data_IF_374252290003
#
_entry.id   IF_374252290003
#
_cell.length_a   1.000
_cell.length_b   1.000
_cell.length_c   1.000
_cell.angle_alpha   90.00
_cell.angle_beta   90.00
_cell.angle_gamma   90.00
#
_symmetry.space_group_name_H-M   'P 1'
#
loop_
_entity.id
_entity.type
_entity.pdbx_description
1 polymer ?
#
# COMPACT_ATOMS: atom_id res chain seq x y z
N UNK A 1 30.93 66.96 -36.57
CA UNK A 1 30.35 66.10 -36.94
C UNK A 1 31.17 64.99 -36.51
N UNK A 2 31.02 64.00 -35.59
CA UNK A 2 31.32 62.77 -35.08
C UNK A 2 29.63 61.95 -34.30
N UNK A 3 29.70 60.60 -34.62
CA UNK A 3 28.83 60.06 -33.65
C UNK A 3 28.92 59.14 -32.84
N UNK A 4 28.91 60.15 -31.81
CA UNK A 4 29.20 58.91 -30.35
C UNK A 4 28.26 57.59 -30.65
N UNK A 5 28.94 56.63 -30.81
CA UNK A 5 28.84 55.10 -30.55
C UNK A 5 28.44 54.97 -29.00
N UNK A 6 27.17 55.12 -28.47
CA UNK A 6 27.01 54.48 -27.22
C UNK A 6 26.33 53.01 -27.31
N UNK A 7 27.08 51.79 -27.34
CA UNK A 7 26.69 50.67 -27.11
C UNK A 7 26.58 50.53 -25.12
N UNK A 8 25.99 51.17 -25.00
CA UNK A 8 25.91 51.24 -23.06
C UNK A 8 25.70 49.82 -22.64
N UNK A 9 25.85 49.62 -21.45
CA UNK A 9 25.85 48.48 -20.68
C UNK A 9 24.65 47.92 -20.56
N UNK A 10 23.75 49.09 -20.33
CA UNK A 10 21.96 48.94 -20.01
C UNK A 10 21.62 48.11 -21.30
N UNK A 11 21.46 48.07 -22.37
CA UNK A 11 21.43 47.24 -23.86
C UNK A 11 21.86 46.20 -23.97
N UNK A 12 22.76 45.85 -23.11
CA UNK A 12 23.31 44.30 -22.91
C UNK A 12 22.71 43.68 -21.90
N UNK A 13 22.23 44.45 -20.76
CA UNK A 13 21.63 43.75 -19.62
C UNK A 13 20.18 43.47 -20.15
N UNK A 14 19.60 44.35 -20.47
CA UNK A 14 18.27 44.28 -21.76
C UNK A 14 18.17 43.09 -22.30
N UNK A 15 19.12 42.73 -23.39
CA UNK A 15 19.27 41.66 -24.12
C UNK A 15 19.43 39.90 -22.89
N UNK A 16 20.12 40.31 -22.46
CA UNK A 16 20.33 39.22 -21.47
C UNK A 16 18.79 39.19 -20.52
N UNK A 17 18.26 40.20 -19.87
CA UNK A 17 17.25 39.68 -19.19
C UNK A 17 16.12 39.02 -20.38
N UNK A 18 15.75 39.42 -21.62
CA UNK A 18 14.82 39.14 -22.59
C UNK A 18 15.09 37.08 -23.12
N UNK A 19 16.50 37.38 -22.77
CA UNK A 19 17.19 36.15 -23.30
C UNK A 19 16.76 34.81 -21.99
N UNK A 20 17.06 35.24 -20.95
CA UNK A 20 16.04 34.89 -19.58
C UNK A 20 14.88 34.13 -20.05
N UNK A 21 14.48 35.54 -19.88
CA UNK A 21 12.57 35.12 -19.94
C UNK A 21 12.11 33.98 -21.30
N UNK A 22 13.24 34.27 -22.31
CA UNK A 22 12.39 33.26 -23.18
C UNK A 22 12.70 32.05 -23.16
N UNK A 23 13.70 31.78 -22.28
CA UNK A 23 14.27 30.19 -22.10
C UNK A 23 13.55 29.71 -20.90
N UNK A 24 13.45 30.49 -20.07
CA UNK A 24 12.15 29.84 -18.99
C UNK A 24 11.05 29.49 -19.53
N UNK A 25 10.39 30.51 -20.61
CA UNK A 25 8.88 30.31 -20.98
C UNK A 25 8.72 28.70 -21.80
N UNK A 26 10.20 28.50 -22.24
CA UNK A 26 10.13 27.48 -23.52
C UNK A 26 10.14 26.24 -22.38
N UNK A 27 10.91 25.92 -21.62
CA UNK A 27 10.99 25.13 -20.04
C UNK A 27 9.67 24.64 -20.02
N UNK A 28 8.79 25.80 -19.98
CA UNK A 28 7.31 25.58 -19.11
C UNK A 28 6.35 24.97 -20.07
N UNK A 29 6.37 25.30 -21.41
CA UNK A 29 5.46 24.97 -22.84
C UNK A 29 5.83 23.72 -22.54
N UNK A 30 6.94 22.72 -22.91
CA UNK A 30 7.22 21.30 -22.77
C UNK A 30 6.67 20.54 -21.44
N UNK A 31 6.79 21.41 -20.52
CA UNK A 31 6.54 20.23 -19.46
C UNK A 31 4.69 20.20 -19.41
N UNK A 32 4.00 21.55 -19.74
CA UNK A 32 2.62 21.52 -20.23
C UNK A 32 2.22 20.47 -20.88
N UNK A 33 3.03 20.35 -22.17
CA UNK A 33 2.40 19.35 -23.18
C UNK A 33 3.10 18.04 -22.54
N UNK A 34 4.08 18.02 -22.23
CA UNK A 34 3.88 16.55 -21.33
C UNK A 34 2.97 16.13 -20.40
N UNK A 35 2.12 16.86 -19.61
CA UNK A 35 1.50 16.47 -18.89
C UNK A 35 0.19 16.42 -19.19
N UNK A 36 -0.25 17.18 -20.65
CA UNK A 36 -1.38 16.95 -21.11
C UNK A 36 -1.20 16.02 -21.85
N UNK A 37 -0.31 15.34 -22.75
CA UNK A 37 0.10 14.31 -23.17
C UNK A 37 -0.57 12.89 -22.15
N UNK A 38 0.52 12.63 -21.21
CA UNK A 38 0.41 11.83 -20.20
C UNK A 38 -1.11 11.81 -19.31
N UNK A 39 -1.99 12.66 -19.19
CA UNK A 39 -3.49 12.92 -19.29
C UNK A 39 -4.10 12.34 -19.92
N UNK A 40 -4.08 12.65 -21.52
CA UNK A 40 -4.48 12.28 -22.40
C UNK A 40 -4.39 10.50 -22.32
N UNK A 41 -3.12 10.26 -22.41
CA UNK A 41 -3.13 8.64 -22.22
C UNK A 41 -3.44 7.94 -21.74
N UNK A 42 -3.37 8.62 -20.00
CA UNK A 42 -4.05 7.80 -19.09
C UNK A 42 -5.51 7.78 -18.68
N UNK A 43 -5.77 8.69 -19.15
CA UNK A 43 -7.96 8.68 -19.38
C UNK A 43 -8.29 7.74 -20.44
N UNK A 44 -7.44 7.24 -21.51
CA UNK A 44 -7.87 6.45 -22.63
C UNK A 44 -7.56 4.80 -21.67
N UNK A 45 -7.04 4.77 -20.83
CA UNK A 45 -6.61 3.28 -20.22
C UNK A 45 -8.03 3.03 -19.65
N UNK A 46 -8.62 2.15 -19.78
CA UNK A 46 -9.97 1.37 -19.56
C UNK A 46 -9.94 1.04 -17.73
N UNK A 47 -8.54 1.07 -17.47
CA UNK A 47 -8.11 0.20 -16.08
C UNK A 47 -7.56 1.49 -15.11
N UNK A 48 -8.28 2.31 -14.29
CA UNK A 48 -7.63 3.39 -13.83
C UNK A 48 -6.87 3.45 -12.74
N UNK A 49 -6.09 1.89 -12.07
CA UNK A 49 -5.19 1.42 -11.78
C UNK A 49 -4.35 1.57 -12.32
N UNK A 50 -4.35 0.65 -13.56
CA UNK A 50 -2.65 0.89 -14.40
C UNK A 50 -2.34 2.21 -14.93
N UNK A 51 -3.85 3.01 -14.78
CA UNK A 51 -3.94 4.36 -15.45
C UNK A 51 -2.39 5.46 -14.51
N UNK A 52 -3.07 4.91 -12.53
CA UNK A 52 -2.74 5.68 -11.81
C UNK A 52 -1.45 5.29 -11.84
N UNK A 53 -0.60 4.20 -11.96
CA UNK A 53 0.47 3.27 -11.82
C UNK A 53 1.42 4.06 -12.63
N UNK A 54 0.59 4.06 -14.02
CA UNK A 54 1.70 4.83 -15.02
C UNK A 54 2.20 6.17 -14.98
N UNK A 55 1.65 6.91 -14.32
CA UNK A 55 1.47 8.03 -14.31
C UNK A 55 2.39 8.54 -13.17
N UNK A 56 2.17 7.62 -12.31
CA UNK A 56 3.19 8.18 -10.91
C UNK A 56 4.63 7.46 -11.61
N UNK A 57 5.12 7.15 -12.84
CA UNK A 57 6.16 7.00 -13.32
C UNK A 57 6.57 8.33 -14.42
N UNK A 58 5.48 8.77 -14.80
CA UNK A 58 5.77 10.13 -15.91
C UNK A 58 6.50 11.70 -14.57
N UNK A 59 5.61 11.25 -13.59
CA UNK A 59 6.08 12.67 -12.71
C UNK A 59 7.26 12.65 -11.87
N UNK A 60 7.64 10.58 -12.19
CA UNK A 60 9.24 11.53 -11.27
C UNK A 60 10.21 12.07 -12.34
N UNK A 61 10.24 11.47 -13.58
CA UNK A 61 10.59 11.97 -14.92
C UNK A 61 11.01 12.96 -14.82
N UNK A 62 9.68 14.05 -14.30
CA UNK A 62 10.13 15.45 -14.45
C UNK A 62 10.57 15.82 -12.99
N UNK A 63 11.08 14.92 -11.73
CA UNK A 63 11.93 15.65 -10.51
C UNK A 63 13.04 15.10 -11.07
N UNK A 64 13.71 14.49 -11.93
CA UNK A 64 14.70 14.09 -12.18
C UNK A 64 15.55 15.24 -13.20
N UNK A 65 15.13 17.16 -13.35
CA UNK A 65 15.55 17.85 -14.41
C UNK A 65 16.06 18.94 -13.73
N UNK A 66 15.75 19.52 -12.56
CA UNK A 66 15.78 20.61 -11.98
C UNK A 66 16.52 20.84 -10.52
N UNK A 67 17.53 21.33 -10.23
CA UNK A 67 17.81 21.90 -9.01
C UNK A 67 17.12 23.25 -7.97
N UNK A 68 16.42 23.88 -9.12
CA UNK A 68 16.17 24.82 -8.61
C UNK A 68 14.06 25.13 -8.52
N UNK A 69 13.36 25.06 -7.86
CA UNK A 69 11.68 24.70 -8.00
C UNK A 69 11.15 26.22 -8.70
N UNK A 70 11.26 26.23 -9.77
CA UNK A 70 10.07 27.21 -10.36
C UNK A 70 8.87 27.51 -10.02
N UNK A 71 8.14 28.24 -9.82
CA UNK A 71 6.48 28.15 -10.04
C UNK A 71 5.85 27.55 -10.75
N UNK A 72 6.19 27.21 -11.93
CA UNK A 72 5.90 26.45 -13.09
C UNK A 72 5.77 25.25 -12.52
N UNK A 73 7.01 24.48 -12.29
CA UNK A 73 7.34 23.03 -11.75
C UNK A 73 6.19 23.06 -10.80
N UNK A 74 5.94 23.66 -9.61
CA UNK A 74 4.56 23.65 -8.77
C UNK A 74 3.47 23.27 -9.31
N UNK A 75 3.04 24.41 -9.81
CA UNK A 75 1.77 23.86 -11.13
C UNK A 75 1.42 22.61 -11.71
N UNK A 76 2.46 22.66 -12.17
CA UNK A 76 2.56 21.39 -12.80
C UNK A 76 2.32 19.83 -11.73
N UNK A 77 3.29 19.94 -11.01
CA UNK A 77 3.24 18.91 -10.22
C UNK A 77 1.33 18.89 -9.37
N UNK A 78 0.99 20.00 -9.29
CA UNK A 78 -0.35 20.01 -8.91
C UNK A 78 -1.14 19.08 -9.69
N UNK A 79 -1.30 19.50 -11.19
CA UNK A 79 -2.18 19.15 -11.51
C UNK A 79 -1.59 17.19 -11.73
N UNK A 80 -0.69 16.89 -11.43
CA UNK A 80 -0.26 15.73 -11.73
C UNK A 80 -1.22 15.09 -10.30
N UNK A 81 -0.72 15.42 -9.31
CA UNK A 81 -1.29 15.33 -8.03
C UNK A 81 -3.10 15.03 -8.47
N UNK A 82 -3.24 15.93 -8.87
CA UNK A 82 -5.10 15.91 -8.89
C UNK A 82 -5.33 14.78 -9.79
N UNK A 83 -4.81 14.82 -11.04
CA UNK A 83 -5.01 14.00 -11.98
C UNK A 83 -4.73 12.42 -11.25
N UNK A 84 -3.80 12.29 -10.87
CA UNK A 84 -3.60 10.84 -9.81
C UNK A 84 -4.39 10.51 -8.89
N UNK A 85 -5.04 11.55 -8.12
CA UNK A 85 -6.06 11.39 -7.20
C UNK A 85 -7.89 11.16 -7.44
N UNK A 86 -7.72 11.80 -8.98
CA UNK A 86 -9.05 11.38 -9.50
C UNK A 86 -8.75 9.95 -10.25
N UNK A 87 -7.76 9.42 -10.81
CA UNK A 87 -7.54 7.62 -11.52
C UNK A 87 -7.60 7.02 -9.97
N UNK A 88 -6.79 7.51 -8.88
CA UNK A 88 -7.13 6.48 -7.85
C UNK A 88 -8.67 6.51 -7.30
N UNK A 89 -9.52 7.67 -7.30
CA UNK A 89 -10.85 7.84 -6.83
C UNK A 89 -11.40 6.32 -7.77
N UNK A 90 -11.59 6.54 -9.09
CA UNK A 90 -11.99 5.70 -10.01
C UNK A 90 -11.41 4.34 -10.14
N UNK A 91 -10.19 4.28 -9.75
CA UNK A 91 -9.81 2.92 -9.18
C UNK A 91 -11.09 2.21 -8.55
N UNK A 92 -11.11 2.47 -6.88
CA UNK A 92 -11.39 2.63 -5.86
C UNK A 92 -13.02 2.35 -6.28
N UNK A 93 -13.59 3.04 -6.88
CA UNK A 93 -15.27 3.21 -7.56
C UNK A 93 -15.27 2.11 -8.02
N UNK A 94 -14.50 1.27 -9.40
CA UNK A 94 -14.25 0.37 -9.82
C UNK A 94 -13.75 -0.82 -9.36
N UNK A 95 -13.95 -1.33 -7.52
CA UNK A 95 -13.25 -2.38 -7.14
C UNK A 95 -12.29 -2.85 -7.20
N UNK A 96 -11.21 -2.11 -7.88
CA UNK A 96 -10.13 -2.44 -7.61
C UNK A 96 -9.55 -3.21 -6.64
N UNK A 97 -9.01 -4.61 -6.86
CA UNK A 97 -8.36 -5.18 -5.74
C UNK A 97 -6.56 -4.30 -5.27
N UNK A 98 -5.91 -3.96 -6.48
CA UNK A 98 -4.47 -3.67 -5.98
C UNK A 98 -4.82 -2.01 -5.47
N UNK A 99 -5.87 -1.18 -6.18
CA UNK A 99 -6.13 -0.19 -5.15
C UNK A 99 -6.86 0.20 -3.70
N UNK A 100 -7.38 -0.70 -3.27
CA UNK A 100 -7.55 -1.07 -2.00
C UNK A 100 -6.63 -1.80 -1.02
N UNK A 101 -5.40 -2.92 -1.72
CA UNK A 101 -4.54 -3.55 -0.89
C UNK A 101 -3.44 -1.64 -0.86
N UNK A 102 -3.30 -1.10 -1.56
CA UNK A 102 -2.39 0.31 -1.88
C UNK A 102 -3.21 0.97 -0.61
N UNK A 103 -4.28 1.56 -0.83
CA UNK A 103 -4.86 2.13 0.49
C UNK A 103 -4.60 1.93 1.75
N UNK A 104 -4.75 0.81 1.61
CA UNK A 104 -4.84 0.28 3.08
C UNK A 104 -3.04 -0.26 3.52
N UNK A 105 -2.06 0.19 3.03
CA UNK A 105 -0.94 -0.01 3.26
C UNK A 105 -0.28 0.82 2.95
N UNK A 106 -0.53 1.99 2.48
CA UNK A 106 0.48 2.84 2.11
C UNK A 106 0.56 3.58 3.47
N UNK A 107 2.13 4.41 3.62
CA UNK A 107 2.31 4.69 4.81
C UNK A 107 1.33 6.40 4.73
N UNK A 108 1.01 7.14 3.43
CA UNK A 108 0.58 8.52 3.46
C UNK A 108 -0.87 8.14 3.03
N UNK A 109 -2.18 8.48 3.42
CA UNK A 109 -3.41 8.26 3.21
C UNK A 109 -3.69 9.78 2.51
N UNK A 110 -4.47 9.69 1.43
CA UNK A 110 -4.80 11.33 0.49
C UNK A 110 -5.94 12.05 1.88
N UNK A 111 -5.65 12.83 1.67
CA UNK A 111 -6.59 14.01 2.59
C UNK A 111 -8.02 13.52 2.46
N UNK A 112 -8.11 13.73 1.25
CA UNK A 112 -9.81 13.51 0.29
C UNK A 112 -10.35 12.13 0.82
N UNK A 113 -9.54 11.32 0.47
CA UNK A 113 -10.26 10.05 1.18
C UNK A 113 -10.63 9.70 2.95
N UNK A 114 -10.00 10.27 3.43
CA UNK A 114 -9.74 10.39 5.09
C UNK A 114 -11.56 10.33 5.66
N UNK A 115 -12.48 11.04 5.12
CA UNK A 115 -13.65 11.17 5.42
C UNK A 115 -14.15 9.92 5.26
N UNK A 116 -13.72 8.78 3.87
CA UNK A 116 -14.03 7.68 3.43
C UNK A 116 -14.08 6.37 3.68
N UNK A 117 -12.93 6.38 4.52
CA UNK A 117 -12.20 5.28 5.24
C UNK A 117 -12.92 4.25 5.81
N UNK A 118 -13.74 4.30 6.67
CA UNK A 118 -14.82 3.28 6.86
C UNK A 118 -16.17 2.78 6.03
N UNK A 119 -16.06 3.41 4.91
CA UNK A 119 -17.22 3.17 4.04
C UNK A 119 -16.03 1.99 2.87
N UNK A 120 -15.18 2.23 2.46
CA UNK A 120 -13.96 1.72 1.94
C UNK A 120 -13.36 0.44 2.78
N UNK A 121 -13.60 0.82 4.12
CA UNK A 121 -12.71 -0.53 4.86
C UNK A 121 -13.91 -1.39 4.82
N UNK A 122 -15.03 -1.55 4.86
CA UNK A 122 -16.37 -2.12 4.88
C UNK A 122 -15.87 -2.68 3.47
N UNK A 123 -15.93 -2.32 2.40
CA UNK A 123 -16.20 -2.63 0.74
C UNK A 123 -14.81 -3.62 0.76
N UNK A 124 -13.82 -3.22 1.30
CA UNK A 124 -12.50 -4.05 1.56
C UNK A 124 -12.63 -5.52 2.06
N UNK A 125 -13.32 -5.93 2.99
CA UNK A 125 -13.57 -6.67 3.62
C UNK A 125 -14.79 -7.24 3.11
N UNK A 126 -15.72 -6.67 2.45
CA UNK A 126 -16.67 -7.58 1.71
C UNK A 126 -15.80 -7.92 0.73
N UNK A 127 -15.49 -7.76 -0.66
CA UNK A 127 -14.53 -8.38 -1.50
C UNK A 127 -13.38 -9.17 -0.51
N UNK A 128 -12.83 -9.23 0.24
CA UNK A 128 -12.26 -10.39 0.45
C UNK A 128 -13.03 -11.52 1.06
N UNK A 129 -14.13 -10.83 1.63
CA UNK A 129 -15.47 -12.04 1.68
C UNK A 129 -15.86 -12.96 0.43
N UNK A 130 -15.96 -12.40 -0.52
CA UNK A 130 -16.36 -12.92 -1.58
C UNK A 130 -15.56 -13.43 -2.37
N UNK A 131 -13.93 -13.20 -2.00
CA UNK A 131 -13.08 -13.96 -2.91
C UNK A 131 -12.74 -15.43 -2.96
N UNK A 132 -12.29 -15.32 -4.19
CA UNK A 132 -11.77 -17.28 -4.23
C UNK A 132 -10.62 -17.61 -3.72
N UNK A 133 -9.66 -17.11 -2.63
CA UNK A 133 -8.79 -17.46 -1.95
C UNK A 133 -7.77 -17.77 -2.62
N UNK A 134 -7.64 -17.66 -3.71
CA UNK A 134 -6.47 -17.87 -4.56
C UNK A 134 -5.16 -17.07 -4.86
N UNK A 135 -4.31 -17.09 -5.36
CA UNK A 135 -3.03 -16.65 -5.27
C UNK A 135 -3.62 -15.06 -5.66
N UNK A 136 -4.19 -14.71 -6.59
CA UNK A 136 -4.53 -13.28 -7.18
C UNK A 136 -5.20 -12.56 -5.66
N UNK A 137 -5.81 -13.32 -4.82
CA UNK A 137 -6.59 -12.96 -3.64
C UNK A 137 -5.84 -12.31 -2.19
N UNK A 138 -4.79 -12.90 -2.20
CA UNK A 138 -4.11 -13.49 -0.99
C UNK A 138 -3.32 -11.98 -0.31
N UNK A 139 -3.05 -10.82 -0.95
CA UNK A 139 -2.88 -9.43 -0.48
C UNK A 139 -4.26 -8.87 -0.04
N UNK A 140 -5.36 -8.81 -0.85
CA UNK A 140 -6.38 -8.59 -0.20
C UNK A 140 -7.50 -9.31 0.85
N UNK A 141 -7.37 -10.63 0.99
CA UNK A 141 -7.36 -11.08 2.01
C UNK A 141 -6.48 -10.98 3.68
N UNK A 142 -5.43 -11.04 3.19
CA UNK A 142 -4.43 -10.26 4.07
C UNK A 142 -4.47 -9.00 4.75
N UNK A 143 -4.98 -8.12 4.47
CA UNK A 143 -4.95 -6.34 4.16
C UNK A 143 -6.55 -6.55 5.03
N UNK A 144 -7.89 -7.16 4.60
CA UNK A 144 -8.64 -7.00 5.14
C UNK A 144 -8.64 -7.54 6.49
N UNK A 145 -7.59 -8.68 6.30
CA UNK A 145 -7.43 -9.88 7.92
C UNK A 145 -7.50 -8.52 8.57
N UNK A 146 -6.28 -7.78 8.50
CA UNK A 146 -5.71 -6.64 9.32
C UNK A 146 -6.34 -5.56 10.02
N UNK A 147 -7.42 -4.92 9.23
CA UNK A 147 -8.44 -4.15 9.63
C UNK A 147 -9.10 -4.73 10.63
N UNK A 148 -9.45 -5.65 10.45
CA UNK A 148 -10.38 -7.17 11.30
C UNK A 148 -10.03 -6.93 12.77
N UNK A 149 -8.56 -7.38 12.78
CA UNK A 149 -7.52 -7.70 13.71
C UNK A 149 -7.44 -6.19 14.76
N UNK A 150 -7.16 -5.00 13.74
CA UNK A 150 -7.17 -3.82 14.44
C UNK A 150 -8.84 -2.76 15.12
N UNK A 151 -9.43 -3.59 14.59
CA UNK A 151 -10.48 -2.95 14.44
C UNK A 151 -10.54 -1.49 13.49
N UNK A 152 -9.72 -1.11 12.56
CA UNK A 152 -9.64 0.27 12.23
C UNK A 152 -10.66 0.45 11.25
N UNK A 153 -11.21 1.39 11.16
CA UNK A 153 -12.59 2.14 10.34
C UNK A 153 -13.91 0.94 10.28
N UNK A 154 -13.43 -0.48 10.90
CA UNK A 154 -14.52 -1.33 11.05
C UNK A 154 -14.62 -1.83 12.56
N UNK A 155 -15.76 -3.01 12.69
CA UNK A 155 -15.54 -3.08 13.99
C UNK A 155 -14.56 -4.19 13.92
N UNK A 156 -13.83 -4.47 15.16
CA UNK A 156 -13.14 -5.23 15.58
C UNK A 156 -13.32 -6.97 15.40
N UNK A 157 -12.83 -7.71 14.68
CA UNK A 157 -13.44 -9.49 14.75
C UNK A 157 -12.25 -9.95 14.69
N UNK A 158 -11.81 -10.47 15.53
CA UNK A 158 -10.51 -11.47 15.52
C UNK A 158 -10.60 -12.80 14.89
N UNK A 159 -11.99 -13.26 15.09
CA UNK A 159 -12.45 -14.49 14.33
C UNK A 159 -12.46 -14.48 12.32
N UNK A 160 -13.02 -13.63 12.62
CA UNK A 160 -12.94 -13.49 10.92
C UNK A 160 -11.65 -12.97 10.31
N UNK A 161 -10.93 -11.91 10.81
CA UNK A 161 -9.54 -11.98 11.06
C UNK A 161 -8.73 -13.09 11.16
N UNK A 162 -9.21 -13.77 12.12
CA UNK A 162 -8.21 -15.38 11.49
C UNK A 162 -8.42 -16.14 10.67
N UNK A 163 -10.27 -16.19 10.03
CA UNK A 163 -10.08 -17.03 9.24
C UNK A 163 -9.81 -15.99 7.92
N UNK A 164 -9.85 -15.02 7.61
CA UNK A 164 -8.85 -14.37 6.04
C UNK A 164 -7.76 -14.78 6.02
N UNK A 165 -7.10 -14.42 7.14
CA UNK A 165 -5.57 -14.67 7.73
C UNK A 165 -4.82 -16.36 6.70
N UNK A 166 -5.62 -17.19 7.32
CA UNK A 166 -5.77 -18.19 7.11
C UNK A 166 -5.70 -18.71 5.62
N UNK A 167 -7.14 -17.98 4.96
CA UNK A 167 -6.95 -17.88 3.44
C UNK A 167 -5.73 -17.59 2.60
N UNK A 168 -5.72 -16.15 3.26
CA UNK A 168 -4.22 -15.50 2.67
C UNK A 168 -3.15 -16.41 2.60
N UNK A 169 -2.63 -17.19 3.61
CA UNK A 169 -1.87 -18.37 3.97
C UNK A 169 -1.82 -19.84 2.94
N UNK A 170 -2.97 -20.01 2.85
CA UNK A 170 -3.30 -20.57 1.95
C UNK A 170 -3.44 -20.80 0.66
N UNK A 171 -3.36 -19.10 0.10
CA UNK A 171 -3.34 -18.50 -0.93
C UNK A 171 -1.54 -17.90 -1.48
N UNK A 172 -0.73 -18.94 -0.58
CA UNK A 172 0.44 -18.20 -0.61
C UNK A 172 1.26 -16.98 -0.19
N UNK A 173 0.30 -16.27 0.63
CA UNK A 173 0.56 -14.83 1.79
C UNK A 173 1.77 -15.41 2.46
N UNK A 174 3.32 -15.02 2.77
CA UNK A 174 4.26 -15.13 3.82
C UNK A 174 3.97 -14.39 5.20
N UNK A 175 3.35 -13.27 4.78
CA UNK A 175 3.05 -12.55 5.89
C UNK A 175 1.89 -13.08 7.05
N UNK A 176 0.92 -13.85 6.65
CA UNK A 176 -0.14 -14.04 7.14
C UNK A 176 0.27 -14.92 8.16
N UNK A 177 0.96 -15.97 8.28
CA UNK A 177 1.32 -16.55 9.38
C UNK A 177 1.83 -15.81 10.71
N UNK A 178 2.71 -14.97 10.41
CA UNK A 178 3.10 -13.89 11.45
C UNK A 178 2.34 -12.97 12.16
N UNK A 179 1.16 -12.69 10.85
CA UNK A 179 -0.12 -12.00 11.49
C UNK A 179 -1.23 -13.19 12.23
N UNK A 180 -1.23 -14.20 12.13
CA UNK A 180 -1.97 -15.46 12.64
C UNK A 180 -1.21 -15.60 14.49
N UNK A 181 0.39 -15.98 14.20
CA UNK A 181 0.80 -16.11 15.45
C UNK A 181 0.08 -14.70 16.56
N UNK A 182 0.39 -13.55 16.01
CA UNK A 182 0.57 -12.51 17.11
C UNK A 182 -1.01 -12.41 17.37
N UNK A 183 -1.89 -12.48 16.56
CA UNK A 183 -3.87 -12.54 16.84
C UNK A 183 -4.10 -13.67 17.74
N UNK A 184 -3.65 -15.13 17.79
CA UNK A 184 -3.48 -15.78 18.58
C UNK A 184 -2.77 -15.33 19.94
N UNK A 185 -1.76 -14.71 20.20
CA UNK A 185 -0.75 -14.19 21.24
C UNK A 185 -1.81 -13.14 21.57
N UNK A 186 -2.20 -12.11 20.93
CA UNK A 186 -2.52 -11.21 21.69
C UNK A 186 -4.12 -11.72 22.26
N UNK A 187 -4.53 -12.90 22.19
CA UNK A 187 -6.00 -13.46 22.67
C UNK A 187 -5.24 -14.85 24.02
N UNK A 188 -4.20 -14.84 23.93
CA UNK A 188 -3.57 -15.67 25.22
C UNK A 188 -3.67 -17.08 24.47
N UNK A 189 -3.89 -16.97 23.42
CA UNK A 189 -3.46 -18.85 23.24
C UNK A 189 -2.71 -18.86 22.22
N UNK A 190 -1.62 -19.34 23.02
CA UNK A 190 -0.27 -19.69 23.05
C UNK A 190 0.00 -21.03 21.88
N UNK A 191 -0.57 -22.07 22.36
CA UNK A 191 -0.92 -23.39 21.05
C UNK A 191 -1.07 -22.51 19.79
N UNK A 192 -1.83 -22.08 19.68
CA UNK A 192 -2.24 -21.91 18.29
C UNK A 192 -1.36 -20.50 17.96
N UNK A 193 -0.92 -19.83 18.47
CA UNK A 193 0.29 -18.84 18.43
C UNK A 193 1.87 -19.51 17.84
N UNK A 194 1.79 -20.77 18.43
CA UNK A 194 3.06 -21.29 18.43
C UNK A 194 2.81 -22.45 16.75
N UNK A 195 1.52 -23.04 16.58
CA UNK A 195 1.38 -23.61 15.39
C UNK A 195 1.39 -22.88 14.43
N UNK A 196 1.25 -21.27 14.18
CA UNK A 196 1.01 -20.16 13.01
C UNK A 196 2.69 -20.09 13.10
N UNK A 197 3.51 -20.48 14.32
CA UNK A 197 5.15 -19.41 14.17
C UNK A 197 5.53 -20.28 13.40
N UNK A 198 5.33 -22.09 13.62
CA UNK A 198 6.02 -23.51 13.18
C UNK A 198 5.45 -23.12 11.13
N UNK A 199 4.55 -22.49 11.29
CA UNK A 199 4.22 -22.68 9.50
C UNK A 199 4.75 -21.17 8.89
N UNK A 200 5.86 -20.85 9.56
CA UNK A 200 5.89 -19.37 9.29
C UNK A 200 7.33 -19.47 7.95
N UNK A 201 7.74 -19.44 7.31
CA UNK A 201 8.56 -19.74 6.09
C UNK A 201 9.45 -18.43 5.53
N UNK A 202 8.66 -17.30 6.22
CA UNK A 202 8.63 -15.76 5.02
C UNK A 202 9.89 -14.87 6.54
N UNK A 203 9.24 -13.35 6.66
CA UNK A 203 9.62 -12.39 7.43
C UNK A 203 8.47 -12.88 8.58
N UNK A 204 8.73 -13.68 9.49
CA UNK A 204 7.83 -13.41 10.74
C UNK A 204 8.34 -12.37 11.50
N UNK A 205 8.09 -11.52 11.74
CA UNK A 205 8.40 -10.27 12.93
C UNK A 205 8.27 -10.93 14.50
N UNK A 206 10.26 -10.49 14.27
CA UNK A 206 10.41 -11.14 15.63
C UNK A 206 10.80 -9.76 16.59
N UNK A 207 9.02 -9.94 17.35
CA UNK A 207 9.52 -8.78 18.77
C UNK A 207 8.27 -9.52 19.66
N UNK A 208 7.46 -10.58 19.58
CA UNK A 208 6.86 -11.41 21.06
C UNK A 208 7.71 -12.70 20.92
N UNK A 209 7.84 -13.14 21.91
CA UNK A 209 9.17 -14.00 21.90
C UNK A 209 8.42 -15.35 21.81
N UNK A 210 9.17 -16.02 20.86
CA UNK A 210 9.25 -17.58 20.78
C UNK A 210 9.66 -18.18 22.21
N UNK A 211 10.31 -17.45 22.96
CA UNK A 211 10.43 -17.53 24.38
C UNK A 211 9.44 -17.54 25.62
N UNK A 212 8.62 -16.71 25.09
CA UNK A 212 7.77 -16.69 25.94
C UNK A 212 6.46 -17.47 25.95
N UNK A 213 6.55 -17.77 24.32
CA UNK A 213 5.42 -19.25 24.38
C UNK A 213 6.28 -20.19 24.62
N UNK A 214 7.27 -20.43 24.20
CA UNK A 214 7.88 -21.61 24.72
C UNK A 214 7.79 -22.06 26.32
N UNK A 215 8.24 -20.94 27.12
CA UNK A 215 7.93 -20.99 28.13
C UNK A 215 6.63 -21.24 28.85
N UNK A 216 5.41 -20.91 28.15
CA UNK A 216 4.48 -20.65 28.91
C UNK A 216 3.87 -22.62 28.61
N UNK A 217 4.00 -23.17 27.52
CA UNK A 217 4.15 -24.42 27.37
C UNK A 217 4.77 -25.52 27.56
N UNK A 218 4.24 -27.12 28.34
CA UNK A 218 5.50 -28.01 28.39
C UNK A 218 6.21 -28.65 27.10
N UNK A 219 6.94 -29.29 27.33
CA UNK A 219 8.10 -29.93 26.01
C UNK A 219 6.80 -30.98 25.26
N UNK A 220 5.44 -31.66 26.01
CA UNK A 220 4.95 -32.41 25.44
C UNK A 220 3.77 -31.56 24.50
N UNK A 221 3.29 -30.43 25.12
CA UNK A 221 2.45 -29.42 24.15
C UNK A 221 3.06 -29.07 22.94
N UNK A 222 4.36 -28.82 23.18
CA UNK A 222 5.38 -28.07 22.01
C UNK A 222 5.32 -29.12 21.14
N UNK A 223 5.63 -30.17 20.87
CA UNK A 223 5.65 -31.51 19.95
C UNK A 223 4.50 -32.00 19.70
N UNK A 224 3.42 -32.02 20.57
CA UNK A 224 1.99 -31.94 19.82
C UNK A 224 1.93 -30.94 18.98
N UNK A 225 2.19 -29.48 19.17
CA UNK A 225 2.01 -28.65 18.65
C UNK A 225 2.67 -28.52 16.85
N UNK A 226 3.61 -29.26 17.28
CA UNK A 226 4.93 -28.86 16.00
C UNK A 226 3.91 -30.29 15.34
N UNK A 227 3.53 -30.78 15.68
CA UNK A 227 2.90 -32.35 14.88
C UNK A 227 1.57 -31.75 14.05
N UNK A 228 0.84 -31.09 14.50
CA UNK A 228 -0.50 -30.22 14.33
C UNK A 228 -0.08 -29.00 13.12
N UNK A 229 1.15 -28.32 13.27
CA UNK A 229 1.34 -27.39 12.47
C UNK A 229 1.61 -27.81 10.74
N UNK A 230 2.20 -29.42 10.92
CA UNK A 230 2.13 -29.98 9.56
C UNK A 230 0.98 -30.29 8.93
N UNK A 231 -0.17 -30.68 9.27
CA UNK A 231 -1.47 -30.61 9.25
C UNK A 231 -1.87 -29.22 8.53
N UNK A 232 -2.07 -29.11 7.17
CA UNK A 232 -2.99 -27.69 6.83
C UNK A 232 -4.42 -27.49 6.66
N UNK A 233 -5.22 -28.30 7.39
CA UNK A 233 -6.04 -28.23 7.95
C UNK A 233 -6.53 -27.88 9.43
N UNK A 234 -5.43 -27.72 10.09
CA UNK A 234 -5.79 -27.15 11.54
C UNK A 234 -5.22 -25.79 11.68
N UNK A 235 -6.63 -24.90 11.89
CA UNK A 235 -6.19 -23.75 12.01
C UNK A 235 -5.92 -22.93 13.45
N UNK A 236 -6.08 -23.85 14.66
CA UNK A 236 -6.36 -23.95 16.00
C UNK A 236 -5.98 -24.56 16.50
N UNK A 237 -5.30 -24.95 18.30
CA UNK A 237 -5.23 -25.93 19.13
C UNK A 237 -6.46 -26.12 19.91
N UNK A 238 -6.91 -25.27 19.87
CA UNK A 238 -8.01 -24.90 21.05
C UNK A 238 -9.36 -25.59 20.79
N UNK A 239 -9.34 -26.27 19.66
CA UNK A 239 -10.53 -27.18 19.21
C UNK A 239 -10.68 -28.56 19.25
N UNK A 240 -9.67 -28.93 20.12
CA UNK A 240 -9.52 -30.04 20.53
C UNK A 240 -9.64 -30.42 21.56
N UNK A 241 -10.63 -30.43 22.11
CA UNK A 241 -10.66 -30.61 23.57
C UNK A 241 -10.58 -31.25 24.36
N UNK A 242 -9.29 -32.05 24.01
CA UNK A 242 -8.98 -33.25 25.24
C UNK A 242 -7.38 -33.29 25.16
N UNK A 243 -7.11 -32.17 26.65
CA UNK A 243 -5.45 -31.85 26.00
C UNK A 243 -4.91 -32.11 27.39
N UNK A 244 -5.72 -33.11 28.34
CA UNK A 244 -4.87 -33.66 29.40
C UNK A 244 -5.65 -34.81 29.69
N UNK A 245 -6.41 -35.59 29.18
CA UNK A 245 -6.94 -36.82 29.39
C UNK A 245 -6.17 -38.13 28.64
N UNK A 246 -5.43 -38.04 28.07
CA UNK A 246 -4.33 -39.30 27.93
C UNK A 246 -3.08 -39.17 27.68
#
# INVERSE_FOLDING_TARGET
>A
MHPLKSDGPIMKLFKIILLLSVILLGACDDKEARFEAAKTQALKNPDPWQAYAQIGGDAVIIFRCEPNESSCLKDILHKYHDLALTLYTSALKQHSPAAFVDLFTRPDLPVELKGRMPELASELVKMAGSSRGDHASKDILRVAAGLLQEGKWVEKDSVRAAALYARAWNAGDSYAPASLSQLYSTQHDDASALLWQFRCTGICYSSLAHDDLLASLSTRQILRVESLARDHSILTVNGQADWETK
#
